data_IF_610847234182
#
_entry.id   IF_610847234182
#
_cell.length_a   1.000
_cell.length_b   1.000
_cell.length_c   1.000
_cell.angle_alpha   90.00
_cell.angle_beta   90.00
_cell.angle_gamma   90.00
#
_symmetry.space_group_name_H-M   'P 1'
#
loop_
_entity.id
_entity.type
_entity.pdbx_description
1 polymer ?
#
# COMPACT_ATOMS: atom_id res chain seq x y z
N UNK A 1 11.35 -4.65 24.41
CA UNK A 1 10.63 -5.47 24.10
C UNK A 1 11.05 -6.62 24.79
N UNK A 2 10.36 -7.26 25.30
CA UNK A 2 11.14 -8.81 26.17
C UNK A 2 11.29 -10.10 24.74
N UNK A 3 12.44 -10.06 24.86
CA UNK A 3 12.78 -11.64 24.25
C UNK A 3 11.81 -12.21 24.57
N UNK A 4 11.28 -12.98 23.20
CA UNK A 4 10.03 -14.35 23.15
C UNK A 4 8.80 -13.67 23.15
N UNK A 5 8.32 -11.74 22.77
CA UNK A 5 6.88 -12.04 22.25
C UNK A 5 6.74 -12.32 21.32
N UNK A 6 6.25 -13.90 21.25
CA UNK A 6 5.52 -14.10 19.53
C UNK A 6 4.68 -13.35 18.94
N UNK A 7 3.89 -12.77 19.69
CA UNK A 7 2.83 -11.69 19.10
C UNK A 7 3.75 -10.63 18.13
N UNK A 8 5.14 -10.04 18.64
CA UNK A 8 5.83 -9.09 18.07
C UNK A 8 6.48 -9.42 16.87
N UNK A 9 6.96 -10.83 16.97
CA UNK A 9 7.33 -11.97 15.56
C UNK A 9 6.30 -11.45 14.83
N UNK A 10 5.05 -12.28 14.74
CA UNK A 10 4.00 -12.18 14.08
C UNK A 10 3.38 -10.85 13.26
N UNK A 11 3.46 -9.91 14.06
CA UNK A 11 3.23 -8.20 13.78
C UNK A 11 4.48 -7.94 12.60
N UNK A 12 5.65 -8.38 13.12
CA UNK A 12 6.83 -8.04 12.13
C UNK A 12 6.69 -8.82 10.91
N UNK A 13 6.01 -10.04 10.50
CA UNK A 13 5.98 -10.94 9.16
C UNK A 13 5.34 -10.27 8.85
N UNK A 14 4.00 -9.69 9.50
CA UNK A 14 2.31 -9.49 8.99
C UNK A 14 3.25 -8.17 8.17
N UNK A 15 3.74 -6.88 8.70
CA UNK A 15 4.12 -5.37 8.11
C UNK A 15 5.23 -6.33 6.80
N UNK A 16 5.77 -7.09 6.65
CA UNK A 16 6.84 -7.53 5.81
C UNK A 16 5.68 -8.01 4.89
N UNK A 17 4.88 -9.01 5.20
CA UNK A 17 3.97 -9.09 3.81
C UNK A 17 3.12 -8.12 3.15
N UNK A 18 2.48 -7.30 3.87
CA UNK A 18 1.26 -6.32 4.01
C UNK A 18 2.02 -5.07 3.03
N UNK A 19 3.04 -4.67 2.99
CA UNK A 19 3.78 -3.38 2.75
C UNK A 19 4.07 -3.51 1.02
N UNK A 20 6.06 -3.59 1.57
CA UNK A 20 6.03 -3.22 -0.10
C UNK A 20 6.62 -4.63 -1.16
N UNK A 21 6.64 -5.90 -0.11
CA UNK A 21 6.29 -7.04 -0.69
C UNK A 21 4.81 -7.10 -1.53
N UNK A 22 3.63 -6.60 -1.07
CA UNK A 22 2.32 -6.83 -1.21
C UNK A 22 2.17 -5.81 -2.77
N UNK A 23 2.52 -4.54 -2.45
CA UNK A 23 2.74 -3.79 -3.64
C UNK A 23 3.45 -3.84 -5.12
N UNK A 24 4.63 -5.11 -4.50
CA UNK A 24 5.29 -5.14 -5.87
C UNK A 24 4.29 -6.99 -6.23
N UNK A 25 3.93 -7.62 -5.61
CA UNK A 25 3.27 -8.83 -5.97
C UNK A 25 1.86 -8.20 -6.63
N UNK A 26 1.70 -6.90 -6.32
CA UNK A 26 0.51 -6.29 -7.68
C UNK A 26 1.09 -5.89 -8.37
N UNK A 27 1.82 -5.21 -8.64
CA UNK A 27 3.16 -4.83 -9.84
C UNK A 27 2.75 -6.04 -10.87
N UNK A 28 4.07 -6.84 -10.29
CA UNK A 28 4.13 -8.22 -11.25
C UNK A 28 2.63 -8.93 -11.64
N UNK A 29 1.87 -8.65 -10.63
CA UNK A 29 0.51 -9.41 -11.32
C UNK A 29 -0.36 -8.81 -12.21
N UNK A 30 -0.63 -7.90 -12.60
CA UNK A 30 -0.85 -6.47 -13.60
C UNK A 30 -0.06 -6.41 -14.63
N UNK A 31 1.18 -6.61 -14.61
CA UNK A 31 2.20 -6.76 -16.07
C UNK A 31 2.09 -8.28 -16.36
N UNK A 32 2.03 -9.23 -15.48
CA UNK A 32 1.60 -10.46 -16.47
C UNK A 32 0.34 -10.90 -16.93
N UNK A 33 -0.68 -9.63 -16.22
CA UNK A 33 -2.17 -9.68 -17.26
C UNK A 33 -2.19 -8.44 -18.34
N UNK A 34 -0.75 -7.98 -18.81
CA UNK A 34 -0.48 -7.46 -19.87
C UNK A 34 -1.52 -5.76 -19.99
N UNK A 35 -2.03 -5.37 -18.82
CA UNK A 35 -2.78 -4.07 -18.69
C UNK A 35 -2.24 -2.56 -18.22
N UNK A 36 -1.92 -2.50 -19.57
CA UNK A 36 -1.03 -1.16 -19.39
C UNK A 36 -1.52 0.13 -18.49
N UNK A 37 -2.77 -0.21 -18.96
CA UNK A 37 -3.16 1.18 -18.18
C UNK A 37 -3.18 1.26 -16.44
N UNK A 38 -3.90 0.06 -16.08
CA UNK A 38 -3.43 -0.09 -14.64
C UNK A 38 -1.94 -0.31 -14.13
N UNK A 39 -1.19 -1.18 -15.15
CA UNK A 39 0.15 -0.83 -14.69
C UNK A 39 0.42 0.73 -14.39
N UNK A 40 0.77 1.65 -15.87
CA UNK A 40 1.31 2.63 -15.74
C UNK A 40 0.12 3.88 -14.35
N UNK A 41 -1.19 3.60 -13.98
CA UNK A 41 -1.87 3.60 -12.28
C UNK A 41 -1.05 3.46 -11.31
N UNK A 42 -0.79 2.15 -11.12
CA UNK A 42 0.26 1.97 -9.95
C UNK A 42 1.24 2.21 -10.01
N UNK A 43 1.91 2.21 -11.13
CA UNK A 43 3.26 2.97 -11.11
C UNK A 43 3.67 4.51 -10.81
N UNK A 44 3.08 5.11 -11.38
CA UNK A 44 2.66 6.71 -11.44
C UNK A 44 2.24 7.23 -9.86
N UNK A 45 1.51 6.32 -9.01
CA UNK A 45 1.10 6.66 -7.74
C UNK A 45 1.62 6.02 -6.90
N UNK A 46 2.43 4.75 -7.15
CA UNK A 46 3.76 4.75 -6.50
C UNK A 46 5.11 5.40 -6.45
N UNK A 47 5.69 5.85 -7.72
CA UNK A 47 6.33 6.85 -7.66
C UNK A 47 6.47 8.17 -7.02
N UNK A 48 5.14 8.48 -7.29
CA UNK A 48 4.49 9.82 -6.14
C UNK A 48 4.77 9.89 -4.66
N UNK A 49 4.12 8.13 -4.94
CA UNK A 49 4.05 8.56 -3.27
C UNK A 49 5.88 8.08 -2.36
N UNK A 50 6.31 7.77 -3.01
CA UNK A 50 7.72 7.72 -2.81
C UNK A 50 8.53 8.70 -2.29
N UNK A 51 8.14 10.02 -3.49
CA UNK A 51 8.50 10.98 -3.37
C UNK A 51 8.53 11.82 -2.30
N UNK A 52 6.75 12.06 -1.66
CA UNK A 52 5.71 12.74 -0.79
C UNK A 52 6.75 11.99 0.22
N UNK A 53 6.56 10.74 0.55
CA UNK A 53 7.11 9.95 1.76
C UNK A 53 8.74 10.32 2.32
N UNK A 54 9.34 10.59 0.93
CA UNK A 54 11.13 10.78 1.45
C UNK A 54 10.63 12.64 2.20
N UNK A 55 10.10 13.23 1.46
CA UNK A 55 9.77 14.53 2.01
C UNK A 55 9.04 14.70 3.06
N UNK A 56 8.25 13.94 3.64
CA UNK A 56 7.54 14.09 4.63
C UNK A 56 7.93 13.44 5.63
N UNK A 57 8.90 12.41 5.57
CA UNK A 57 9.77 11.26 6.39
C UNK A 57 7.99 10.32 6.80
N UNK A 58 7.58 10.11 5.60
CA UNK A 58 6.06 9.22 5.99
C UNK A 58 6.05 7.83 6.29
N UNK A 59 4.94 7.08 6.71
CA UNK A 59 5.35 5.57 6.34
C UNK A 59 5.33 5.13 5.61
N UNK A 60 6.41 4.67 4.59
CA UNK A 60 5.99 3.84 3.60
C UNK A 60 5.22 2.38 3.48
N UNK A 61 5.43 1.75 4.41
CA UNK A 61 4.45 0.90 4.59
C UNK A 61 3.26 0.98 4.66
N UNK A 62 2.27 1.73 5.35
CA UNK A 62 0.99 2.46 5.57
C UNK A 62 0.55 3.16 3.94
N UNK A 63 1.79 3.48 3.07
CA UNK A 63 1.33 4.32 2.16
C UNK A 63 0.77 3.24 1.07
N UNK A 64 2.22 2.32 1.09
CA UNK A 64 2.11 1.15 -0.23
C UNK A 64 0.97 0.08 -0.49
N UNK A 65 0.81 -0.43 0.97
CA UNK A 65 -0.29 -1.17 1.21
C UNK A 65 -1.46 -0.44 0.91
N UNK A 66 -1.88 1.10 1.40
CA UNK A 66 -2.85 1.61 0.61
C UNK A 66 -3.46 1.45 -0.53
N UNK A 67 -2.34 2.16 -1.44
CA UNK A 67 -2.14 1.66 -2.44
C UNK A 67 -1.99 0.51 -3.44
N UNK A 68 -1.85 -0.64 -2.84
CA UNK A 68 -2.11 -1.70 -3.07
C UNK A 68 -3.34 -2.15 -3.31
N UNK A 69 -4.24 -1.87 -1.86
CA UNK A 69 -5.15 -1.70 -1.37
C UNK A 69 -6.33 -1.55 -2.53
N UNK A 70 -5.84 -0.37 -2.91
CA UNK A 70 -7.02 0.60 -3.69
C UNK A 70 -7.04 -0.18 -5.22
N UNK A 71 -5.99 -0.02 -5.75
CA UNK A 71 -5.96 -0.57 -7.28
C UNK A 71 -6.25 -2.32 -7.41
N UNK A 72 -5.49 -2.72 -6.00
CA UNK A 72 -5.89 -4.60 -6.04
C UNK A 72 -7.78 -4.48 -6.19
N UNK A 73 -8.27 -3.86 -5.64
CA UNK A 73 -9.71 -4.19 -4.92
C UNK A 73 -10.44 -3.17 -6.10
N UNK A 74 -9.66 -2.21 -7.37
CA UNK A 74 -10.28 -1.26 -8.62
C UNK A 74 -10.14 -2.65 -9.30
N UNK A 75 -9.24 -2.83 -9.41
CA UNK A 75 -8.30 -3.87 -10.44
C UNK A 75 -9.73 -5.45 -11.02
N UNK A 76 -9.62 -5.86 -9.79
CA UNK A 76 -10.17 -7.22 -9.84
C UNK A 76 -12.27 -6.49 -9.44
N UNK A 77 -12.44 -5.86 -9.17
CA UNK A 77 -13.92 -5.40 -9.09
C UNK A 77 -14.57 -6.70 -8.18
N UNK A 78 -14.04 -7.49 -7.75
CA UNK A 78 -14.72 -8.56 -6.87
C UNK A 78 -14.39 -8.23 -5.56
N UNK A 79 -15.59 -8.39 -4.49
CA UNK A 79 -15.87 -7.91 -2.72
C UNK A 79 -15.13 -9.29 -2.28
N UNK A 80 -14.42 -10.34 -2.90
CA UNK A 80 -13.07 -11.13 -2.32
C UNK A 80 -11.83 -10.40 -1.97
N UNK A 81 -11.83 -9.87 -3.33
CA UNK A 81 -10.03 -9.04 -3.13
C UNK A 81 -10.10 -7.73 -2.57
N UNK A 82 -11.49 -6.47 -2.54
CA UNK A 82 -11.98 -6.07 -1.66
C UNK A 82 -11.28 -6.15 0.21
N UNK A 83 -11.71 -7.38 0.19
CA UNK A 83 -12.14 -7.86 1.47
C UNK A 83 -10.33 -8.44 2.45
N UNK A 84 -10.39 -9.17 1.25
CA UNK A 84 -8.75 -9.61 1.25
C UNK A 84 -7.67 -7.79 1.80
N UNK A 85 -7.73 -7.53 1.03
CA UNK A 85 -6.79 -6.31 0.74
C UNK A 85 -7.30 -4.95 2.51
N UNK A 86 -8.27 -4.92 2.56
CA UNK A 86 -8.95 -4.18 3.62
C UNK A 86 -8.25 -5.24 4.83
N UNK A 87 -8.32 -6.24 5.09
CA UNK A 87 -8.34 -7.28 6.21
C UNK A 87 -6.25 -7.36 6.01
N UNK A 88 -5.67 -7.28 5.00
CA UNK A 88 -4.24 -6.87 5.31
C UNK A 88 -3.75 -5.69 5.64
N UNK A 89 -4.55 -4.45 4.83
CA UNK A 89 -4.09 -3.35 5.07
C UNK A 89 -4.33 -2.86 6.47
N UNK A 90 -5.42 -3.37 7.44
CA UNK A 90 -6.28 -3.01 8.27
C UNK A 90 -5.42 -3.79 9.73
N UNK A 91 -4.46 -4.92 8.92
CA UNK A 91 -3.60 -5.86 10.07
C UNK A 91 -2.42 -4.89 9.75
N UNK A 92 -1.70 -4.73 8.86
CA UNK A 92 -0.72 -3.62 9.12
C UNK A 92 -0.51 -2.50 9.47
N UNK A 93 -1.90 -1.84 9.84
CA UNK A 93 -2.17 -0.74 10.23
C UNK A 93 -2.38 -1.22 12.04
N UNK A 94 -2.64 -1.82 12.44
CA UNK A 94 -2.60 -2.47 14.05
C UNK A 94 -1.56 -2.72 14.26
N UNK A 95 -0.49 -3.72 13.43
CA UNK A 95 1.21 -3.91 13.65
C UNK A 95 1.64 -2.77 13.86
N UNK A 96 1.72 -1.63 12.97
CA UNK A 96 2.40 -0.34 12.98
C UNK A 96 1.95 -0.04 14.68
N UNK A 97 1.36 0.49 14.68
CA UNK A 97 0.57 0.67 15.79
C UNK A 97 0.83 0.24 17.16
N UNK A 98 0.52 -1.22 17.32
CA UNK A 98 1.16 -2.13 18.18
C UNK A 98 2.85 -1.99 18.47
N UNK A 99 3.39 -2.51 17.54
CA UNK A 99 5.28 -2.28 17.66
C UNK A 99 5.38 -0.77 17.77
N UNK A 100 4.44 0.17 17.94
CA UNK A 100 4.98 1.91 18.52
C UNK A 100 5.69 2.61 17.56
N UNK A 101 5.49 2.05 16.09
CA UNK A 101 5.36 3.41 15.16
C UNK A 101 4.83 4.48 15.48
N UNK A 102 5.67 5.64 14.77
CA UNK A 102 5.04 7.44 15.31
C UNK A 102 3.77 7.01 14.28
N UNK A 103 2.12 7.19 15.66
CA UNK A 103 0.92 7.41 14.82
C UNK A 103 1.22 8.75 13.44
N UNK A 104 2.08 9.66 13.94
CA UNK A 104 1.52 10.70 12.90
C UNK A 104 2.66 10.28 11.26
N UNK A 105 3.48 9.46 11.50
CA UNK A 105 4.20 8.84 10.00
C UNK A 105 3.10 7.78 9.98
N UNK A 106 2.36 7.04 10.32
CA UNK A 106 1.45 6.63 10.05
C UNK A 106 0.40 7.19 9.26
N UNK A 107 -0.15 7.74 9.99
CA UNK A 107 -0.96 8.86 9.22
C UNK A 107 -0.77 9.94 8.33
N UNK A 108 -0.13 10.41 8.00
CA UNK A 108 0.85 10.74 6.93
C UNK A 108 0.73 10.03 5.64
N UNK A 109 0.95 8.72 6.27
CA UNK A 109 1.48 7.58 4.97
C UNK A 109 0.32 7.34 4.07
N UNK A 110 -0.79 7.16 5.09
CA UNK A 110 -2.06 6.93 4.30
C UNK A 110 -2.70 8.07 3.97
N UNK A 111 -2.40 9.30 4.50
CA UNK A 111 -2.86 10.29 3.55
C UNK A 111 -2.05 10.94 1.96
N UNK A 112 -0.34 10.97 2.00
CA UNK A 112 -0.17 10.88 1.15
C UNK A 112 -0.59 9.31 0.27
N UNK A 113 -0.45 8.48 0.35
CA UNK A 113 -1.06 6.94 0.20
C UNK A 113 -2.41 7.32 -1.14
N UNK A 114 -3.45 7.62 -0.37
CA UNK A 114 -4.52 8.01 -0.72
C UNK A 114 -4.58 9.09 -1.88
N UNK A 115 -3.95 10.05 -1.21
CA UNK A 115 -3.14 10.90 -2.47
C UNK A 115 -2.77 10.85 -3.41
N UNK A 116 -1.77 10.00 -3.78
CA UNK A 116 -0.61 9.51 -4.73
C UNK A 116 -1.82 8.33 -5.40
N UNK A 117 -2.91 7.50 -4.52
CA UNK A 117 -3.65 6.40 -5.85
C UNK A 117 -4.82 8.05 -6.43
N UNK A 118 -5.27 8.90 -5.66
CA UNK A 118 -5.99 9.57 -6.51
C UNK A 118 -5.47 10.16 -7.81
N UNK A 119 -4.11 10.85 -7.41
CA UNK A 119 -3.62 11.45 -8.40
C UNK A 119 -2.82 10.65 -9.56
N UNK A 120 -2.53 9.30 -9.36
CA UNK A 120 -2.49 8.34 -10.49
C UNK A 120 -3.51 7.93 -11.24
N UNK A 121 -4.39 7.77 -10.53
CA UNK A 121 -5.61 7.53 -10.95
C UNK A 121 -5.99 8.37 -12.14
N UNK A 122 -5.91 9.51 -11.68
CA UNK A 122 -6.77 10.77 -12.59
C UNK A 122 -5.57 10.96 -13.59
N UNK A 123 -4.43 11.17 -13.72
CA UNK A 123 -2.93 11.33 -14.26
C UNK A 123 -3.09 9.95 -15.56
N UNK A 124 -2.86 8.93 -15.27
CA UNK A 124 -3.44 7.59 -16.24
C UNK A 124 -4.75 7.62 -17.17
N UNK A 125 -5.72 8.19 -16.51
CA UNK A 125 -7.21 8.98 -17.26
C UNK A 125 -6.85 9.76 -18.46
N UNK A 126 -5.66 10.54 -18.40
CA UNK A 126 -5.37 11.58 -19.16
C UNK A 126 -4.18 10.88 -20.35
N UNK A 127 -3.24 9.90 -19.91
CA UNK A 127 -2.31 9.75 -20.55
C UNK A 127 -2.44 8.29 -21.27
N UNK A 128 -3.71 7.64 -20.93
CA UNK A 128 -3.76 6.31 -21.56
C UNK A 128 -5.25 6.25 -22.07
N UNK A 129 -6.48 7.07 -21.96
CA UNK A 129 -7.53 6.93 -22.93
C UNK A 129 -7.11 7.99 -23.78
#
# INVERSE_FOLDING_TARGET
MKKGDWKAEFLRDLIGIGSVPFFALVVVRIWIANNNFYLGQLLISGVLFLLLSYLFKSSIYSGLSLIALIFTGSYYLDKRYWAFGILVYFGLIYALDYLGKEKKKIFFGCLFGAGSAAFGNWLSGILFN
#
